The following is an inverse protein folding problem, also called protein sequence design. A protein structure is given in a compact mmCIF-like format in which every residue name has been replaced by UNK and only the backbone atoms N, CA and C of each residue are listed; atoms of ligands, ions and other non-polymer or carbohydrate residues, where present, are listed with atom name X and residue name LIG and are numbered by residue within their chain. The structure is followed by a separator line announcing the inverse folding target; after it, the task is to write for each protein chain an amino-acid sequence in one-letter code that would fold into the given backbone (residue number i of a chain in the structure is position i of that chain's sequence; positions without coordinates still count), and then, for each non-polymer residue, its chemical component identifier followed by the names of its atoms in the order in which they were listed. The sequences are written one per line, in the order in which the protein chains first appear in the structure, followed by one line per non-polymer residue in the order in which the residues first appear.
data_IF_155751688709
#
_entry.id   IF_155751688709
#
_cell.length_a   1.000
_cell.length_b   1.000
_cell.length_c   1.000
_cell.angle_alpha   90.00
_cell.angle_beta   90.00
_cell.angle_gamma   90.00
#
_symmetry.space_group_name_H-M   'P 1'
#
loop_
_entity.id
_entity.type
_entity.pdbx_description
1 polymer ?
#
# COMPACT_ATOMS: atom_id res chain seq x y z
N UNK A 1 -10.20 5.98 22.36
CA UNK A 1 -10.72 6.53 20.44
C UNK A 1 -11.38 5.63 20.00
N UNK A 2 -12.76 5.67 19.84
CA UNK A 2 -13.34 4.94 19.14
C UNK A 2 -13.00 4.43 17.63
N UNK A 3 -12.71 3.79 16.98
CA UNK A 3 -11.77 3.54 15.38
C UNK A 3 -13.44 3.30 14.75
N UNK A 4 -13.53 4.57 13.87
CA UNK A 4 -14.93 4.10 13.06
C UNK A 4 -13.88 3.44 11.71
N UNK A 5 -15.04 1.84 11.40
CA UNK A 5 -14.48 1.21 10.37
C UNK A 5 -15.52 1.09 9.20
N UNK A 6 -15.07 1.51 8.01
CA UNK A 6 -15.86 1.09 7.04
C UNK A 6 -16.38 -0.39 6.82
N UNK A 7 -17.59 -0.68 7.15
CA UNK A 7 -18.42 -1.93 7.38
C UNK A 7 -18.62 -2.66 5.79
N UNK A 8 -18.66 -3.55 5.53
CA UNK A 8 -19.24 -4.55 4.27
C UNK A 8 -20.09 -4.15 3.49
N UNK A 9 -21.34 -4.10 4.43
CA UNK A 9 -23.02 -3.69 4.42
C UNK A 9 -22.60 -1.90 3.86
N UNK A 10 -21.69 -1.21 4.25
CA UNK A 10 -21.75 0.53 3.91
C UNK A 10 -21.28 0.19 2.36
N UNK A 11 -20.03 -0.49 2.23
CA UNK A 11 -19.49 -0.63 0.77
C UNK A 11 -21.04 -1.09 -0.49
N UNK A 12 -21.09 -2.38 0.26
CA UNK A 12 -22.24 -2.85 -0.50
C UNK A 12 -23.21 -2.15 -1.30
N UNK A 13 -23.93 -0.70 -0.17
CA UNK A 13 -24.10 0.34 -0.25
C UNK A 13 -24.05 0.89 -1.49
N UNK A 14 -22.87 1.79 -0.74
CA UNK A 14 -22.09 2.25 -1.77
C UNK A 14 -21.97 2.15 -3.50
N UNK A 15 -21.88 1.23 -3.64
CA UNK A 15 -21.82 0.04 -4.78
C UNK A 15 -23.22 -0.19 -5.53
N UNK A 16 -24.00 -0.12 -4.64
CA UNK A 16 -25.34 -0.19 -5.27
C UNK A 16 -26.30 1.09 -5.78
N UNK A 17 -25.94 2.36 -5.24
CA UNK A 17 -26.04 3.58 -5.47
C UNK A 17 -25.09 4.34 -6.54
N UNK A 18 -23.67 4.20 -6.57
CA UNK A 18 -22.73 4.54 -7.55
C UNK A 18 -22.99 3.81 -9.18
N UNK A 19 -23.51 2.90 -8.68
CA UNK A 19 -23.24 1.88 -10.18
C UNK A 19 -24.25 2.41 -11.26
N UNK A 20 -25.63 3.21 -11.27
CA UNK A 20 -26.27 4.30 -12.16
C UNK A 20 -25.32 5.31 -12.45
N UNK A 21 -24.62 5.70 -11.54
CA UNK A 21 -23.91 7.08 -12.03
C UNK A 21 -22.58 6.97 -12.79
N UNK A 22 -21.94 5.47 -12.73
CA UNK A 22 -21.14 4.70 -13.70
C UNK A 22 -22.12 4.28 -15.16
N UNK A 23 -22.90 3.47 -15.12
CA UNK A 23 -23.40 3.46 -16.37
C UNK A 23 -24.23 4.52 -17.13
N UNK A 24 -24.76 5.69 -16.44
CA UNK A 24 -25.13 6.97 -16.69
C UNK A 24 -24.12 7.88 -17.55
N UNK A 25 -22.73 7.40 -17.20
CA UNK A 25 -21.04 8.14 -17.64
C UNK A 25 -21.16 9.02 -16.43
N UNK A 26 -21.71 9.36 -15.91
CA UNK A 26 -21.45 10.52 -14.93
C UNK A 26 -19.77 10.36 -14.47
N UNK A 27 -19.32 9.27 -14.40
CA UNK A 27 -18.15 8.84 -13.71
C UNK A 27 -17.94 7.31 -15.00
N UNK A 28 -16.63 7.15 -15.05
CA UNK A 28 -16.12 6.51 -15.70
C UNK A 28 -16.26 5.30 -15.17
N UNK A 29 -16.12 3.75 -15.84
CA UNK A 29 -16.50 2.46 -15.12
C UNK A 29 -15.11 2.59 -14.40
N UNK A 30 -13.87 2.67 -15.03
CA UNK A 30 -12.80 2.20 -14.33
C UNK A 30 -12.74 3.10 -13.07
N UNK A 31 -13.19 4.34 -13.15
CA UNK A 31 -13.05 5.15 -11.91
C UNK A 31 -13.95 4.82 -10.73
N UNK A 32 -15.58 4.23 -11.26
CA UNK A 32 -16.14 3.62 -10.47
C UNK A 32 -15.77 2.31 -9.46
N UNK A 33 -15.09 1.38 -10.79
CA UNK A 33 -14.67 -0.10 -9.96
C UNK A 33 -13.06 0.28 -9.08
N UNK A 34 -12.06 1.33 -9.03
CA UNK A 34 -11.20 1.32 -8.28
C UNK A 34 -11.50 2.13 -6.91
N UNK A 35 -12.75 3.19 -6.99
CA UNK A 35 -13.39 3.80 -5.50
C UNK A 35 -14.06 2.09 -4.90
N UNK A 36 -14.87 1.59 -5.57
CA UNK A 36 -15.38 -0.02 -4.96
C UNK A 36 -14.26 -0.69 -4.18
N UNK A 37 -13.09 -0.60 -5.50
CA UNK A 37 -11.83 -1.51 -4.65
C UNK A 37 -10.90 -1.18 -3.99
N UNK A 38 -10.96 -0.04 -3.62
CA UNK A 38 -10.58 0.90 -2.58
C UNK A 38 -11.41 0.61 -1.16
N UNK A 39 -12.92 1.07 -1.09
CA UNK A 39 -13.54 0.78 -0.06
C UNK A 39 -13.76 -0.37 0.00
N UNK A 40 -13.66 -1.41 -0.70
CA UNK A 40 -13.75 -2.66 -0.04
C UNK A 40 -12.27 -3.31 0.86
N UNK A 41 -11.14 -3.03 -0.01
CA UNK A 41 -9.78 -3.22 0.64
C UNK A 41 -9.91 -2.60 2.11
N UNK A 42 -10.62 -1.34 2.69
CA UNK A 42 -10.60 -0.73 3.83
C UNK A 42 -11.81 -1.61 4.78
N UNK A 43 -12.59 -1.93 4.36
CA UNK A 43 -13.30 -2.31 4.56
C UNK A 43 -13.10 -4.23 5.24
N UNK A 44 -12.29 -4.74 4.16
CA UNK A 44 -11.85 -6.19 4.62
C UNK A 44 -10.50 -5.58 5.70
N UNK A 45 -9.64 -5.05 5.32
CA UNK A 45 -8.16 -4.91 6.06
C UNK A 45 -8.02 -3.82 6.82
N UNK A 46 -8.99 -3.27 6.85
CA UNK A 46 -8.95 -1.59 7.66
C UNK A 46 -7.87 -0.70 7.01
N UNK A 47 -6.92 -0.70 5.60
CA UNK A 47 -6.41 -0.11 5.02
C UNK A 47 -6.39 -0.34 3.60
N UNK A 48 -6.24 1.18 3.04
CA UNK A 48 -6.35 1.59 1.54
C UNK A 48 -5.31 0.35 0.58
N UNK A 49 -6.50 0.04 -0.39
CA UNK A 49 -5.49 -0.51 -1.34
C UNK A 49 -4.55 0.26 -1.98
N UNK A 50 -3.30 -0.64 -1.58
CA UNK A 50 -2.13 -0.18 -2.25
C UNK A 50 -2.00 0.40 -3.33
N UNK A 51 -1.73 1.77 -3.45
CA UNK A 51 -1.33 2.45 -5.08
C UNK A 51 -0.67 1.56 -6.17
N UNK A 52 0.39 0.89 -5.41
CA UNK A 52 1.41 -0.10 -5.90
C UNK A 52 1.44 -1.48 -5.69
N UNK A 53 1.28 -2.15 -6.85
CA UNK A 53 1.41 -3.62 -5.97
C UNK A 53 1.94 -4.36 -5.63
N UNK A 54 1.83 -4.89 -4.11
CA UNK A 54 2.54 -5.48 -3.30
C UNK A 54 3.58 -6.44 -3.93
N UNK A 55 5.09 -6.17 -3.33
CA UNK A 55 5.96 -6.87 -3.94
C UNK A 55 7.21 -7.07 -3.10
N UNK A 56 8.29 -7.94 -2.97
CA UNK A 56 8.98 -8.42 -2.12
C UNK A 56 10.04 -7.96 -2.82
N UNK A 57 11.17 -7.14 -2.41
CA UNK A 57 12.49 -6.30 -2.78
C UNK A 57 13.59 -7.07 -1.94
N UNK A 58 14.51 -7.16 -2.66
CA UNK A 58 15.55 -7.10 -2.17
C UNK A 58 16.30 -6.01 -1.34
N UNK A 59 17.51 -6.39 -1.11
CA UNK A 59 18.29 -5.00 -0.34
C UNK A 59 18.66 -3.94 -1.95
N UNK A 60 19.15 -4.59 -2.57
CA UNK A 60 19.72 -3.64 -4.00
C UNK A 60 18.68 -3.22 -4.22
N UNK A 61 17.39 -3.39 -4.86
CA UNK A 61 16.13 -2.81 -5.31
C UNK A 61 15.67 -1.70 -3.71
N UNK A 62 15.95 -1.97 -3.04
CA UNK A 62 15.65 -0.74 -1.93
C UNK A 62 16.32 0.25 -1.32
N UNK A 63 17.94 0.00 -1.70
CA UNK A 63 18.67 0.44 -1.49
C UNK A 63 18.62 1.78 -3.00
N UNK A 64 18.32 1.03 -4.48
CA UNK A 64 17.85 2.06 -5.35
C UNK A 64 16.87 2.73 -5.05
N UNK A 65 15.60 2.54 -4.58
CA UNK A 65 14.34 3.22 -4.33
C UNK A 65 15.09 4.60 -3.17
N UNK A 66 15.67 4.31 -2.32
CA UNK A 66 16.42 5.04 -1.38
C UNK A 66 16.88 6.07 -1.66
N UNK A 67 18.19 6.36 -2.63
CA UNK A 67 18.74 6.84 -3.55
C UNK A 67 20.05 6.83 -2.87
N UNK A 68 20.36 5.10 -2.27
CA UNK A 68 21.84 5.55 -1.52
C UNK A 68 22.63 4.03 -2.58
N UNK A 69 23.93 3.55 -2.32
CA UNK A 69 24.14 2.80 -2.87
C UNK A 69 23.85 1.82 -1.62
N UNK A 70 24.15 0.35 -2.33
CA UNK A 70 23.75 -0.98 -1.77
C UNK A 70 25.05 -1.11 -0.05
N UNK A 71 26.28 -0.62 -0.08
CA UNK A 71 26.91 -0.76 1.36
C UNK A 71 26.47 -0.11 1.80
N UNK A 72 25.51 1.03 1.63
CA UNK A 72 25.19 2.55 2.78
C UNK A 72 24.61 1.86 3.13
N UNK A 73 23.06 1.18 2.78
CA UNK A 73 22.28 0.58 3.01
C UNK A 73 22.25 -0.55 3.86
N UNK A 74 22.93 -1.42 3.41
CA UNK A 74 23.69 -2.91 4.63
C UNK A 74 23.85 -2.37 5.92
N UNK A 75 24.79 -0.38 6.20
CA UNK A 75 25.29 -0.43 7.06
C UNK A 75 24.60 0.49 8.09
N UNK A 76 23.51 0.66 6.96
CA UNK A 76 22.02 1.46 8.22
C UNK A 76 21.10 0.59 8.38
N UNK A 77 20.83 -0.15 8.06
CA UNK A 77 20.06 -2.10 8.51
C UNK A 77 20.77 -2.62 9.52
N UNK A 78 21.68 -2.58 9.61
CA UNK A 78 22.88 -2.99 10.43
C UNK A 78 22.85 -2.31 11.48
N UNK A 79 22.55 -1.14 12.27
CA UNK A 79 22.81 0.02 12.93
C UNK A 79 20.88 0.00 13.20
N UNK A 80 19.66 -0.52 12.49
CA UNK A 80 18.39 -0.69 12.90
C UNK A 80 17.74 0.94 11.98
N UNK A 81 18.53 1.63 11.35
CA UNK A 81 18.20 2.75 10.70
C UNK A 81 16.86 2.97 10.17
N UNK A 82 16.18 2.03 9.81
CA UNK A 82 14.79 1.59 8.99
C UNK A 82 13.78 1.29 9.92
N UNK A 83 12.56 1.92 9.55
CA UNK A 83 11.43 1.02 10.37
C UNK A 83 10.89 -0.08 9.59
N UNK A 84 10.83 -0.34 8.47
CA UNK A 84 10.35 -1.43 7.62
C UNK A 84 10.78 -2.16 8.18
N UNK A 85 9.92 -3.59 8.14
CA UNK A 85 10.95 -5.08 8.56
C UNK A 85 11.36 -6.17 7.32
N UNK A 86 12.59 -6.45 7.84
CA UNK A 86 12.99 -7.10 6.99
C UNK A 86 12.24 -8.82 7.44
N UNK A 87 11.88 -9.30 6.18
CA UNK A 87 11.24 -11.04 6.05
C UNK A 87 12.63 -11.77 5.68
N UNK A 88 12.50 -12.87 5.89
CA UNK A 88 13.22 -13.99 5.25
C UNK A 88 12.18 -14.68 4.13
N UNK A 89 12.61 -15.10 3.28
CA UNK A 89 12.01 -15.94 2.39
C UNK A 89 12.79 -16.58 1.66
N UNK A 90 12.69 -17.95 1.95
CA UNK A 90 14.06 -19.01 2.03
C UNK A 90 15.10 -18.55 2.75
N UNK A 91 16.30 -18.67 1.77
CA UNK A 91 17.83 -18.29 2.00
C UNK A 91 18.05 -16.51 2.05
N UNK A 92 16.99 -15.80 1.56
CA UNK A 92 16.86 -14.30 1.27
C UNK A 92 16.61 -13.62 1.82
N UNK A 93 16.98 -12.50 2.16
CA UNK A 93 16.45 -11.52 2.98
C UNK A 93 15.23 -10.29 1.83
N UNK A 94 14.31 -10.24 2.14
CA UNK A 94 13.32 -9.49 1.32
C UNK A 94 12.45 -7.95 2.82
N UNK A 95 11.83 -6.95 1.37
CA UNK A 95 11.05 -6.04 1.84
C UNK A 95 10.13 -6.01 1.14
N UNK A 96 9.15 -5.69 2.16
CA UNK A 96 8.04 -4.71 1.33
C UNK A 96 7.99 -3.50 0.82
N UNK A 97 7.79 -3.44 -0.26
CA UNK A 97 7.83 -2.49 -1.29
C UNK A 97 6.36 -1.23 -0.47
N UNK A 98 5.98 -1.77 -0.18
CA UNK A 98 4.89 -0.80 0.46
C UNK A 98 5.43 0.28 1.38
N UNK A 99 6.24 -0.59 2.65
CA UNK A 99 6.67 -0.30 3.60
C UNK A 99 7.61 0.36 3.63
N UNK A 100 8.56 0.57 2.47
CA UNK A 100 9.75 1.21 1.93
C UNK A 100 9.25 2.25 1.26
N UNK A 101 7.67 2.49 0.37
CA UNK A 101 7.34 3.58 0.22
C UNK A 101 6.79 4.55 1.07
N UNK A 102 6.19 4.02 2.02
CA UNK A 102 5.65 4.70 3.36
C UNK A 102 6.77 5.47 4.00
N UNK A 103 7.69 4.79 4.44
CA UNK A 103 8.79 5.64 4.88
C UNK A 103 9.76 6.60 4.23
N UNK A 104 9.91 6.09 2.66
CA UNK A 104 10.13 7.38 1.92
C UNK A 104 8.92 8.76 1.82
N UNK A 105 7.57 8.49 2.04
CA UNK A 105 6.55 9.47 2.10
C UNK A 105 6.60 10.29 3.08
N UNK A 106 6.74 9.54 4.20
CA UNK A 106 7.14 10.20 5.54
C UNK A 106 7.99 11.02 5.89
N UNK A 107 8.99 10.48 4.97
CA UNK A 107 10.30 11.38 5.53
C UNK A 107 10.08 12.89 4.38
N UNK A 108 9.16 12.94 3.88
CA UNK A 108 8.89 14.18 3.18
C UNK A 108 7.77 15.08 3.77
N UNK A 109 7.41 14.62 4.73
CA UNK A 109 6.47 15.68 5.68
C UNK A 109 6.96 16.18 6.48
#
# INVERSE_FOLDING_TARGET
MNEVRISMTTVRFFKRIMRPVAEEGIISLPEYNEAISQLTCLAEHGIPKPAVIPKLLDQQEVAEMLGISHSNFKKLEAEGAFPFKRKMVGSAVRYRNTDVIDYIISSEV
#
